data_IF_284720724228
#
_entry.id   IF_284720724228
#
_cell.length_a   1.000
_cell.length_b   1.000
_cell.length_c   1.000
_cell.angle_alpha   90.00
_cell.angle_beta   90.00
_cell.angle_gamma   90.00
#
_symmetry.space_group_name_H-M   'P 1'
#
loop_
_entity.id
_entity.type
_entity.pdbx_description
1 polymer ?
#
# COMPACT_ATOMS: atom_id res chain seq x y z
N UNK A 1 31.11 -15.04 51.28
CA UNK A 1 30.00 -14.69 50.86
C UNK A 1 28.94 -13.75 49.36
N UNK A 2 27.92 -14.06 49.15
CA UNK A 2 27.50 -14.07 48.16
C UNK A 2 27.40 -12.94 46.83
N UNK A 3 27.73 -12.77 46.00
CA UNK A 3 27.49 -11.92 44.46
C UNK A 3 25.56 -11.78 44.40
N UNK A 4 25.72 -10.54 44.96
CA UNK A 4 24.19 -10.02 45.28
C UNK A 4 24.21 -8.25 44.89
N UNK A 5 23.20 -8.19 42.99
CA UNK A 5 22.81 -6.67 43.37
C UNK A 5 23.55 -6.00 42.11
N UNK A 6 23.85 -6.57 40.81
CA UNK A 6 23.01 -5.72 39.05
C UNK A 6 21.60 -5.77 39.32
N UNK A 7 21.33 -4.87 39.41
CA UNK A 7 19.74 -4.67 39.14
C UNK A 7 19.54 -4.73 38.02
N UNK A 8 18.65 -5.64 37.88
CA UNK A 8 17.60 -5.96 36.65
C UNK A 8 16.60 -4.66 35.94
N UNK A 9 17.60 -3.92 35.61
CA UNK A 9 16.65 -2.72 34.79
C UNK A 9 16.19 -3.47 33.83
N UNK A 10 14.72 -3.42 34.56
CA UNK A 10 13.69 -4.05 33.75
C UNK A 10 13.37 -3.32 32.56
N UNK A 11 13.67 -3.88 31.47
CA UNK A 11 13.56 -3.09 30.26
C UNK A 11 12.30 -3.36 30.43
N UNK A 12 11.22 -1.99 29.88
CA UNK A 12 9.75 -1.96 30.39
C UNK A 12 10.27 -2.20 28.49
N UNK A 13 9.36 -3.28 28.85
CA UNK A 13 9.27 -4.22 26.73
C UNK A 13 8.33 -2.98 26.23
N UNK A 14 8.83 -2.25 25.25
CA UNK A 14 7.87 -1.51 24.48
C UNK A 14 7.23 -2.41 23.76
N UNK A 15 5.80 -2.32 24.26
CA UNK A 15 4.78 -3.76 23.34
C UNK A 15 4.70 -2.62 21.81
N UNK A 16 4.93 -2.54 21.04
CA UNK A 16 4.25 -2.24 19.73
C UNK A 16 2.95 -2.28 19.86
N UNK A 17 1.78 -1.46 19.38
CA UNK A 17 0.66 -2.35 18.91
C UNK A 17 0.84 -3.04 17.40
N UNK A 18 -0.07 -3.82 17.23
CA UNK A 18 0.01 -4.21 15.40
C UNK A 18 -0.31 -3.23 14.33
N UNK A 19 -0.88 -2.47 14.75
CA UNK A 19 -1.47 -0.84 13.84
C UNK A 19 -0.19 -0.31 14.14
N UNK A 20 0.83 -0.32 15.03
CA UNK A 20 2.30 0.64 14.77
C UNK A 20 3.09 0.23 13.84
N UNK A 21 2.85 -1.61 13.92
CA UNK A 21 3.93 -2.09 13.15
C UNK A 21 3.56 -2.25 11.92
N UNK A 22 1.95 -2.02 11.29
CA UNK A 22 1.61 -1.95 10.34
C UNK A 22 2.48 -0.37 9.57
N UNK A 23 2.30 0.62 10.17
CA UNK A 23 2.52 2.15 9.79
C UNK A 23 3.99 1.67 10.03
N UNK A 24 4.98 1.47 10.50
CA UNK A 24 6.46 1.10 10.21
C UNK A 24 6.68 0.22 9.09
N UNK A 25 6.02 -1.01 8.86
CA UNK A 25 6.03 -1.61 7.80
C UNK A 25 6.04 -0.89 6.37
N UNK A 26 5.20 -0.11 6.50
CA UNK A 26 4.39 0.17 5.24
C UNK A 26 5.81 1.78 4.89
N UNK A 27 6.10 2.19 6.24
CA UNK A 27 7.51 3.19 5.50
C UNK A 27 8.56 2.07 5.02
N UNK A 28 9.22 1.33 6.05
CA UNK A 28 10.12 0.28 5.60
C UNK A 28 10.15 -0.34 4.14
N UNK A 29 8.85 -0.75 3.97
CA UNK A 29 8.76 -1.07 2.24
C UNK A 29 9.08 -0.01 1.49
N UNK A 30 8.56 0.94 1.54
CA UNK A 30 8.41 2.30 0.53
C UNK A 30 10.10 2.48 0.40
N UNK A 31 10.68 2.60 1.90
CA UNK A 31 12.54 2.89 1.56
C UNK A 31 13.54 2.19 1.41
N UNK A 32 12.74 0.71 1.10
CA UNK A 32 13.64 -0.47 0.84
C UNK A 32 13.17 -0.51 -0.70
N UNK A 33 12.15 0.01 -1.26
CA UNK A 33 11.79 -0.36 -2.91
C UNK A 33 12.70 1.16 -3.53
N UNK A 34 13.02 2.13 -2.66
CA UNK A 34 13.96 3.38 -2.76
C UNK A 34 12.82 4.81 -2.73
N UNK A 35 11.97 4.66 -1.85
CA UNK A 35 11.28 5.52 -2.13
C UNK A 35 11.75 6.85 -0.60
N UNK A 36 11.25 7.39 -0.80
CA UNK A 36 11.31 8.61 0.59
C UNK A 36 11.31 8.10 2.29
N UNK A 37 12.04 8.08 3.02
CA UNK A 37 12.06 7.98 4.41
C UNK A 37 11.02 9.27 5.11
N UNK A 38 10.16 8.64 6.42
CA UNK A 38 9.67 9.68 7.23
C UNK A 38 9.45 8.99 8.51
N UNK A 39 9.34 9.78 9.66
CA UNK A 39 9.43 9.40 10.65
C UNK A 39 7.88 8.96 10.83
N UNK A 40 7.71 7.95 10.85
CA UNK A 40 6.44 7.53 11.58
C UNK A 40 5.74 7.84 13.10
N UNK A 41 4.82 8.50 12.99
CA UNK A 41 4.17 8.61 14.38
C UNK A 41 3.88 7.73 14.80
N UNK A 42 4.39 7.28 16.54
CA UNK A 42 4.02 6.06 17.09
C UNK A 42 2.89 6.20 18.12
N UNK A 43 2.50 5.53 18.64
CA UNK A 43 1.28 5.16 19.90
C UNK A 43 -0.32 4.89 19.24
N UNK A 44 -0.13 4.16 18.33
CA UNK A 44 -1.54 3.60 18.03
C UNK A 44 -2.04 2.65 18.83
N UNK A 45 -2.83 2.28 18.45
CA UNK A 45 -3.65 1.21 19.96
C UNK A 45 -4.62 0.04 18.79
N UNK A 46 -4.33 -0.91 19.09
CA UNK A 46 -5.23 -2.25 18.61
C UNK A 46 -6.66 -1.80 18.89
N UNK A 47 -7.96 -2.09 17.47
CA UNK A 47 -8.63 -2.14 18.00
C UNK A 47 -9.61 -3.68 18.28
N UNK A 48 -10.26 -3.53 19.10
CA UNK A 48 -10.93 -4.94 19.75
C UNK A 48 -12.31 -5.37 18.83
N UNK A 49 -12.62 -4.28 17.69
CA UNK A 49 -13.61 -5.40 16.67
C UNK A 49 -13.01 -5.09 15.28
N UNK A 50 -12.95 -5.93 14.88
CA UNK A 50 -13.35 -5.82 12.81
C UNK A 50 -14.52 -5.26 12.45
N UNK A 51 -14.48 -3.82 11.45
CA UNK A 51 -15.39 -3.30 10.94
C UNK A 51 -15.56 -3.72 9.14
N UNK A 52 -16.24 -5.24 9.00
CA UNK A 52 -16.66 -5.29 7.49
C UNK A 52 -17.47 -4.71 6.98
N UNK A 53 -18.51 -3.88 7.44
CA UNK A 53 -19.12 -3.15 6.63
C UNK A 53 -18.07 -1.61 5.62
N UNK A 54 -17.01 -1.36 6.84
CA UNK A 54 -16.25 -0.21 6.52
C UNK A 54 -15.52 -0.65 5.09
N UNK A 55 -15.44 -1.98 4.55
CA UNK A 55 -14.77 -2.39 3.21
C UNK A 55 -15.46 -1.72 1.89
N UNK A 56 -16.86 -1.41 2.31
CA UNK A 56 -17.93 -0.82 0.95
C UNK A 56 -17.11 0.55 0.83
N UNK A 57 -16.60 1.24 1.53
CA UNK A 57 -15.81 2.73 1.45
C UNK A 57 -14.61 2.53 0.64
N UNK A 58 -13.74 1.37 0.32
CA UNK A 58 -12.41 1.21 -0.38
C UNK A 58 -13.09 1.47 -1.62
N UNK A 59 -12.04 2.59 -2.60
CA UNK A 59 -11.62 2.34 -3.75
C UNK A 59 -11.32 1.14 -4.43
N UNK A 60 -12.30 0.41 -5.54
CA UNK A 60 -12.19 -0.45 -6.54
C UNK A 60 -11.45 -0.17 -7.25
N UNK A 61 -10.89 0.59 -7.57
CA UNK A 61 -10.01 0.92 -8.98
C UNK A 61 -11.03 1.38 -10.29
N UNK A 62 -12.01 1.89 -10.03
CA UNK A 62 -13.12 2.07 -11.55
C UNK A 62 -13.87 2.79 -10.86
N UNK A 63 -13.91 3.72 -10.19
CA UNK A 63 -14.33 5.00 -9.57
C UNK A 63 -14.07 6.24 -10.63
N UNK A 64 -14.73 6.90 -10.59
CA UNK A 64 -14.73 8.38 -10.96
C UNK A 64 -14.14 9.08 -10.28
N UNK A 65 -13.06 10.24 -10.57
CA UNK A 65 -12.32 10.99 -10.18
C UNK A 65 -12.84 12.16 -8.96
N UNK A 66 -14.22 12.32 -9.39
CA UNK A 66 -15.04 12.90 -8.59
C UNK A 66 -15.34 12.12 -7.22
N UNK A 67 -16.08 10.59 -7.64
CA UNK A 67 -15.99 10.27 -6.32
C UNK A 67 -14.83 9.25 -5.40
N UNK A 68 -13.24 9.35 -6.10
CA UNK A 68 -12.34 9.25 -5.35
C UNK A 68 -12.07 10.40 -4.83
N UNK A 69 -12.12 11.78 -5.39
CA UNK A 69 -11.62 13.00 -4.63
C UNK A 69 -12.63 13.05 -3.61
N UNK A 70 -13.99 12.55 -3.70
CA UNK A 70 -15.18 12.79 -2.43
C UNK A 70 -14.41 11.90 -1.36
N UNK A 71 -14.16 10.86 -1.79
CA UNK A 71 -14.27 9.91 -0.39
C UNK A 71 -12.33 9.98 0.10
N UNK A 72 -11.60 11.07 -0.73
CA UNK A 72 -10.56 11.58 -0.20
C UNK A 72 -10.58 12.55 0.66
N UNK A 73 -11.53 13.13 0.13
CA UNK A 73 -11.78 14.78 1.29
C UNK A 73 -12.62 14.34 2.36
N UNK A 74 -13.73 13.38 2.92
CA UNK A 74 -14.41 12.76 3.76
C UNK A 74 -13.36 12.13 5.10
N UNK A 75 -11.89 12.22 4.13
CA UNK A 75 -10.44 11.59 5.35
C UNK A 75 -9.48 12.86 5.90
N UNK A 76 -10.02 14.27 5.29
CA UNK A 76 -9.75 15.41 4.94
C UNK A 76 -8.56 15.71 4.30
N UNK A 77 -8.44 14.96 3.34
CA UNK A 77 -7.41 15.02 2.32
C UNK A 77 -7.60 15.50 1.20
N UNK A 78 -6.58 16.63 -0.01
CA UNK A 78 -6.73 17.44 -0.25
C UNK A 78 -6.32 17.02 -1.84
N UNK A 79 -6.28 17.39 -2.98
CA UNK A 79 -5.95 16.78 -4.24
C UNK A 79 -4.69 16.40 -4.25
N UNK A 80 -3.98 17.35 -3.69
CA UNK A 80 -2.30 16.90 -3.62
C UNK A 80 -2.00 15.47 -2.95
N UNK A 81 -2.85 15.59 -1.84
CA UNK A 81 -2.64 14.28 -1.14
C UNK A 81 -3.29 13.32 -1.87
N UNK A 82 -4.05 12.90 -2.88
CA UNK A 82 -4.78 11.63 -3.13
C UNK A 82 -3.84 11.35 -4.42
N UNK A 83 -3.23 12.47 -5.10
CA UNK A 83 -1.99 12.22 -6.59
C UNK A 83 -0.84 11.79 -5.99
N UNK A 84 -0.59 12.20 -4.39
CA UNK A 84 0.53 11.55 -3.84
C UNK A 84 0.26 10.06 -3.45
N UNK A 85 -0.23 9.92 -2.90
CA UNK A 85 -1.29 8.59 -2.10
C UNK A 85 -1.35 7.82 -3.50
N UNK A 86 -2.24 8.13 -4.96
CA UNK A 86 -1.88 7.06 -5.63
C UNK A 86 -0.55 6.78 -6.42
N UNK A 87 0.69 7.27 -6.33
CA UNK A 87 1.97 7.09 -6.45
C UNK A 87 2.81 5.82 -5.78
N UNK A 88 1.32 5.31 -4.73
CA UNK A 88 1.83 4.57 -4.71
C UNK A 88 1.57 2.94 -5.49
N UNK A 89 1.07 3.18 -6.61
CA UNK A 89 1.24 2.25 -7.60
C UNK A 89 2.52 2.31 -8.46
N UNK A 90 3.75 3.09 -8.36
CA UNK A 90 4.79 2.98 -8.72
C UNK A 90 5.54 1.73 -8.31
N UNK A 91 4.54 0.59 -7.95
CA UNK A 91 5.26 -0.57 -7.50
C UNK A 91 4.36 -1.46 -6.91
N UNK A 92 4.31 -3.31 -7.09
CA UNK A 92 3.24 -4.06 -6.88
C UNK A 92 2.12 -4.37 -8.41
N UNK A 93 1.08 -4.85 -7.94
CA UNK A 93 0.62 -5.99 -8.84
C UNK A 93 -0.97 -5.90 -8.49
N UNK A 94 -1.74 -5.50 -9.81
CA UNK A 94 -3.33 -5.65 -9.84
C UNK A 94 -3.56 -7.09 -10.55
N UNK A 95 -4.94 -7.39 -10.31
CA UNK A 95 -5.50 -8.30 -10.85
C UNK A 95 -5.92 -8.00 -12.27
N UNK A 96 -5.92 -8.93 -13.12
CA UNK A 96 -6.95 -8.73 -14.14
C UNK A 96 -8.19 -7.76 -14.20
N UNK A 97 -8.85 -8.64 -13.24
CA UNK A 97 -10.21 -8.64 -12.75
C UNK A 97 -10.42 -6.89 -12.59
N UNK A 98 -9.68 -6.20 -11.77
CA UNK A 98 -9.15 -4.61 -11.73
C UNK A 98 -9.44 -3.58 -13.00
N UNK A 99 -9.17 -4.41 -14.00
CA UNK A 99 -9.17 -3.12 -15.31
C UNK A 99 -10.02 -3.98 -16.35
N UNK A 100 -10.40 -5.65 -16.41
CA UNK A 100 -10.74 -5.83 -17.83
C UNK A 100 -11.88 -4.56 -18.45
N UNK A 101 -12.36 -3.98 -17.48
CA UNK A 101 -13.67 -3.68 -18.01
C UNK A 101 -12.95 -2.35 -18.86
N UNK A 102 -11.98 -1.99 -18.77
CA UNK A 102 -11.40 -0.95 -19.59
C UNK A 102 -10.52 -1.33 -21.13
N UNK A 103 -10.53 -2.91 -21.38
CA UNK A 103 -10.02 -3.28 -21.74
C UNK A 103 -10.86 -3.99 -22.90
N UNK A 104 -12.40 -4.29 -22.50
CA UNK A 104 -13.28 -5.13 -23.15
C UNK A 104 -15.11 -4.64 -23.11
N UNK A 105 -15.02 -3.66 -22.12
CA UNK A 105 -16.74 -3.33 -21.83
C UNK A 105 -16.53 -1.53 -21.05
N UNK A 106 -15.88 -0.76 -21.99
CA UNK A 106 -15.41 0.33 -21.11
C UNK A 106 -17.17 1.22 -21.21
N UNK A 107 -17.58 1.78 -19.89
CA UNK A 107 -18.51 2.16 -19.61
C UNK A 107 -19.83 1.78 -19.97
N UNK A 108 -19.51 0.03 -19.53
CA UNK A 108 -20.89 -0.68 -20.38
C UNK A 108 -20.97 -0.82 -21.57
N UNK A 109 -19.80 -0.70 -22.50
CA UNK A 109 -20.31 -0.81 -23.89
C UNK A 109 -19.62 -1.92 -24.57
N UNK A 110 -20.28 -3.31 -24.70
CA UNK A 110 -19.33 -3.96 -24.93
C UNK A 110 -18.72 -3.64 -26.31
N UNK A 111 -17.42 -4.96 -26.08
CA UNK A 111 -16.29 -4.57 -27.06
C UNK A 111 -15.26 -3.04 -27.32
N UNK A 112 -16.01 -2.23 -26.32
CA UNK A 112 -15.16 -0.81 -26.15
C UNK A 112 -14.19 -1.09 -25.26
N UNK A 113 -12.65 -0.22 -25.45
CA UNK A 113 -11.85 -0.05 -25.03
C UNK A 113 -11.76 1.40 -24.26
N UNK A 114 -11.05 1.55 -23.68
CA UNK A 114 -11.02 2.92 -22.76
C UNK A 114 -10.33 3.67 -23.51
N UNK A 115 -10.56 4.87 -24.33
CA UNK A 115 -9.98 5.39 -24.98
C UNK A 115 -8.81 6.73 -24.60
N UNK A 116 -9.16 6.38 -23.01
CA UNK A 116 -7.95 7.27 -22.65
C UNK A 116 -6.59 6.18 -21.96
N UNK A 117 -6.90 5.15 -22.41
CA UNK A 117 -5.31 4.25 -22.03
C UNK A 117 -5.10 4.16 -23.89
N UNK A 118 -3.93 3.96 -23.68
CA UNK A 118 -3.06 3.81 -24.58
C UNK A 118 -2.95 2.75 -25.58
N UNK A 119 -3.28 2.73 -26.83
CA UNK A 119 -3.91 1.32 -28.15
C UNK A 119 -2.65 0.17 -27.96
N UNK A 120 -1.45 1.02 -27.76
CA UNK A 120 -0.41 -0.30 -27.77
C UNK A 120 -0.13 -0.78 -26.61
N UNK A 121 -0.60 -0.37 -25.51
CA UNK A 121 -0.17 -0.84 -24.28
C UNK A 121 -1.51 -1.59 -23.63
N UNK A 122 -2.43 -0.96 -24.12
CA UNK A 122 -3.96 -1.84 -24.03
C UNK A 122 -4.03 -3.22 -25.15
N UNK A 123 -3.77 -3.20 -26.06
CA UNK A 123 -3.35 -4.59 -26.94
C UNK A 123 -2.27 -5.51 -26.11
N UNK A 124 -1.19 -4.84 -25.69
CA UNK A 124 -0.33 -5.74 -24.77
C UNK A 124 -1.32 -6.45 -23.56
N UNK A 125 -1.84 -5.25 -22.58
CA UNK A 125 -2.20 -6.14 -21.46
C UNK A 125 -3.61 -6.98 -22.13
N UNK A 126 -4.31 -7.24 -23.33
CA UNK A 126 -5.19 -7.82 -23.72
C UNK A 126 -4.57 -9.40 -24.12
N UNK A 127 -3.43 -9.39 -24.29
CA UNK A 127 -2.69 -10.76 -24.69
C UNK A 127 -2.29 -10.74 -22.86
N UNK A 128 -2.08 -10.42 -22.10
CA UNK A 128 -1.65 -10.57 -20.67
C UNK A 128 -3.05 -10.75 -20.32
N UNK A 129 -4.47 -10.45 -20.23
CA UNK A 129 -5.47 -10.98 -19.69
C UNK A 129 -6.48 -10.72 -21.13
N UNK A 130 -6.41 -12.23 -21.32
CA UNK A 130 -7.62 -12.04 -22.68
C UNK A 130 -8.93 -12.38 -22.22
N UNK A 131 -10.01 -11.76 -23.43
CA UNK A 131 -11.22 -12.36 -22.94
C UNK A 131 -11.73 -13.38 -22.38
N UNK A 132 -12.23 -13.66 -21.08
CA UNK A 132 -12.83 -14.89 -20.70
C UNK A 132 -11.46 -15.84 -20.30
N UNK A 133 -10.33 -15.05 -20.39
CA UNK A 133 -8.92 -15.74 -19.50
C UNK A 133 -9.11 -15.76 -17.95
N UNK A 134 -7.96 -15.99 -16.92
CA UNK A 134 -8.12 -16.17 -15.69
C UNK A 134 -7.68 -14.73 -15.33
N UNK A 135 -8.97 -13.97 -14.71
CA UNK A 135 -9.51 -13.16 -14.21
C UNK A 135 -8.57 -12.77 -13.10
N UNK A 136 -7.62 -13.53 -12.18
CA UNK A 136 -7.17 -13.75 -11.13
C UNK A 136 -5.30 -13.69 -11.72
N UNK A 137 -5.11 -13.82 -13.02
CA UNK A 137 -3.69 -13.18 -13.26
C UNK A 137 -3.03 -12.04 -12.51
N UNK A 138 -2.00 -11.43 -11.99
CA UNK A 138 -1.07 -10.65 -11.87
C UNK A 138 -0.53 -9.92 -12.68
N UNK A 139 -1.38 -8.41 -13.10
CA UNK A 139 0.06 -7.11 -13.59
C UNK A 139 0.47 -6.41 -13.04
N UNK A 140 2.01 -5.82 -13.34
CA UNK A 140 2.66 -4.84 -12.72
C UNK A 140 1.54 -3.78 -13.01
N UNK A 141 1.81 -3.05 -11.76
CA UNK A 141 1.49 -1.75 -12.28
C UNK A 141 1.78 -0.33 -12.51
N UNK A 142 3.26 -0.71 -12.80
CA UNK A 142 4.41 0.22 -13.31
C UNK A 142 5.22 -1.04 -14.01
N UNK A 143 4.41 -0.78 -15.73
CA UNK A 143 5.63 -1.73 -16.67
C UNK A 143 7.01 -1.40 -16.76
N UNK A 144 7.20 -0.07 -16.27
CA UNK A 144 8.64 0.14 -16.61
C UNK A 144 9.67 0.11 -15.00
N UNK A 145 9.47 0.11 -13.84
CA UNK A 145 10.16 0.13 -12.39
C UNK A 145 9.25 -0.63 -11.39
N UNK A 146 8.44 -1.67 -11.67
CA UNK A 146 7.35 -2.60 -10.75
C UNK A 146 8.45 -2.79 -9.36
N UNK A 147 9.08 -2.81 -9.29
CA UNK A 147 10.15 -3.17 -7.87
C UNK A 147 10.73 -1.91 -7.33
N UNK A 148 10.62 -0.53 -7.78
CA UNK A 148 11.08 0.62 -7.77
C UNK A 148 10.18 1.63 -7.23
N UNK A 149 10.42 2.10 -6.20
CA UNK A 149 9.52 3.02 -5.63
C UNK A 149 9.98 4.53 -6.47
N UNK A 150 9.54 4.91 -7.24
CA UNK A 150 10.29 6.20 -7.87
C UNK A 150 8.60 6.75 -8.23
N UNK A 151 8.99 8.03 -9.50
CA UNK A 151 7.70 9.05 -10.04
C UNK A 151 7.43 8.28 -11.43
N UNK A 152 8.31 7.31 -11.75
CA UNK A 152 7.59 6.88 -12.84
C UNK A 152 6.22 6.37 -13.53
N UNK A 153 5.35 6.45 -12.12
CA UNK A 153 3.86 5.98 -12.23
C UNK A 153 3.45 7.39 -13.13
N UNK A 154 3.60 8.26 -12.67
CA UNK A 154 3.02 9.72 -13.26
C UNK A 154 3.54 10.29 -14.52
N UNK A 155 4.85 9.32 -15.08
CA UNK A 155 5.01 9.38 -16.01
C UNK A 155 4.59 8.47 -17.07
N UNK A 156 4.40 7.32 -16.78
CA UNK A 156 3.16 6.36 -17.30
C UNK A 156 1.48 7.04 -17.45
N UNK A 157 1.19 7.91 -16.33
CA UNK A 157 -0.24 8.92 -16.78
C UNK A 157 -0.34 9.61 -17.53
N UNK A 158 1.00 10.51 -18.09
CA UNK A 158 1.27 11.16 -19.32
C UNK A 158 1.16 10.36 -20.53
N UNK A 159 1.64 9.34 -20.54
CA UNK A 159 2.01 8.45 -21.83
C UNK A 159 -0.01 7.76 -21.91
N UNK A 160 -0.50 7.71 -21.35
CA UNK A 160 -2.00 7.05 -21.12
C UNK A 160 -1.77 5.65 -20.88
N UNK A 161 -0.77 5.41 -20.06
CA UNK A 161 -0.23 4.32 -19.71
C UNK A 161 -0.89 4.18 -18.01
N UNK A 162 -1.90 4.38 -16.87
CA UNK A 162 -2.46 4.02 -16.23
C UNK A 162 -3.11 2.68 -16.08
N UNK A 163 -2.62 1.78 -15.64
CA UNK A 163 -3.30 0.62 -15.49
C UNK A 163 -4.53 0.11 -15.00
N UNK A 164 -4.85 1.16 -13.82
CA UNK A 164 -6.24 1.18 -13.61
C UNK A 164 -7.10 2.45 -14.02
N UNK A 165 -8.30 2.70 -13.71
CA UNK A 165 -9.25 3.82 -14.54
C UNK A 165 -9.09 5.11 -13.54
N UNK A 166 -9.44 4.55 -11.83
CA UNK A 166 -8.82 5.82 -11.36
C UNK A 166 -7.05 6.30 -11.33
N UNK A 167 -6.47 5.63 -11.79
CA UNK A 167 -4.81 6.29 -12.23
C UNK A 167 -5.15 7.15 -13.11
N UNK A 168 -5.58 6.39 -14.25
CA UNK A 168 -5.71 7.14 -15.79
C UNK A 168 -6.36 8.54 -15.74
N UNK A 169 -7.62 8.31 -14.73
CA UNK A 169 -8.14 9.73 -14.51
C UNK A 169 -7.57 10.63 -13.65
N UNK A 170 -6.33 10.53 -12.98
CA UNK A 170 -5.73 11.68 -12.73
C UNK A 170 -5.36 12.27 -13.56
N UNK A 171 -5.29 11.91 -14.60
CA UNK A 171 -4.52 12.75 -15.97
C UNK A 171 -5.63 13.27 -16.86
N UNK A 172 -6.71 12.27 -17.26
CA UNK A 172 -7.05 12.68 -18.03
C UNK A 172 -8.25 13.20 -18.30
N UNK A 173 -9.03 13.33 -16.91
CA UNK A 173 -10.07 14.17 -16.62
C UNK A 173 -10.16 15.92 -17.22
N UNK A 174 -10.87 15.78 -18.58
CA UNK A 174 -10.26 17.28 -18.53
C UNK A 174 -11.28 18.60 -17.55
N UNK A 175 -10.02 19.67 -17.62
CA UNK A 175 -10.31 20.85 -16.30
C UNK A 175 -10.13 20.37 -15.05
N UNK A 176 -9.35 18.83 -14.95
CA UNK A 176 -8.87 18.29 -13.60
C UNK A 176 -8.33 19.41 -13.25
N UNK A 177 -7.85 19.65 -11.53
CA UNK A 177 -6.55 20.04 -10.85
C UNK A 177 -5.35 19.31 -10.63
N UNK A 178 -5.95 18.07 -10.87
CA UNK A 178 -5.00 16.37 -10.55
C UNK A 178 -4.02 16.82 -11.61
N UNK A 179 -4.36 17.04 -13.15
CA UNK A 179 -3.52 17.32 -13.98
C UNK A 179 -1.94 18.39 -13.89
N UNK A 180 -2.53 19.52 -13.02
CA UNK A 180 -1.25 19.85 -12.98
C UNK A 180 -0.41 19.70 -12.04
N UNK A 181 -1.18 18.32 -11.05
CA UNK A 181 -0.15 17.75 -9.73
C UNK A 181 0.44 16.41 -10.37
N UNK A 182 -0.15 15.97 -11.36
CA UNK A 182 0.70 14.55 -11.77
C UNK A 182 1.76 15.62 -12.52
N UNK A 183 1.70 16.71 -13.60
CA UNK A 183 2.71 16.96 -14.36
C UNK A 183 4.32 17.59 -13.54
N UNK A 184 3.64 17.78 -12.41
CA UNK A 184 4.72 18.35 -11.23
C UNK A 184 5.69 17.46 -10.93
N UNK A 185 4.79 15.73 -10.28
CA UNK A 185 5.42 14.81 -9.66
C UNK A 185 6.06 14.11 -10.44
N UNK A 186 5.57 14.15 -12.09
CA UNK A 186 6.01 13.41 -12.96
C UNK A 186 8.07 14.42 -13.61
N UNK A 187 7.95 15.59 -13.04
CA UNK A 187 9.10 16.45 -13.27
C UNK A 187 10.19 16.31 -12.39
N UNK A 188 9.90 15.89 -10.99
CA UNK A 188 10.75 16.18 -10.05
C UNK A 188 9.65 15.36 -8.84
N UNK A 189 10.73 14.17 -8.75
CA UNK A 189 10.97 12.83 -8.02
C UNK A 189 10.64 13.73 -6.53
N UNK A 190 11.87 14.55 -6.18
CA UNK A 190 11.58 14.74 -5.19
C UNK A 190 10.46 15.83 -4.11
N UNK A 191 9.55 16.67 -5.20
CA UNK A 191 8.55 17.32 -5.16
C UNK A 191 7.13 15.87 -4.60
N UNK A 192 7.36 14.80 -5.61
CA UNK A 192 6.30 13.63 -5.25
C UNK A 192 6.78 12.83 -3.92
N UNK A 193 7.97 12.94 -3.24
CA UNK A 193 8.65 11.97 -2.28
C UNK A 193 8.35 12.86 -1.32
N UNK A 194 8.40 14.29 -1.09
CA UNK A 194 8.24 14.90 -0.47
C UNK A 194 6.37 14.89 0.61
N UNK A 195 5.62 14.84 -1.23
CA UNK A 195 4.35 15.18 -0.75
C UNK A 195 3.79 13.76 -0.18
N UNK A 196 4.32 12.65 -0.77
CA UNK A 196 3.75 11.09 -0.09
C UNK A 196 4.38 11.09 1.33
N UNK A 197 5.74 11.33 1.69
CA UNK A 197 5.88 11.22 3.30
C UNK A 197 4.72 12.03 4.18
N UNK A 198 4.22 13.27 3.37
CA UNK A 198 3.44 14.17 4.06
C UNK A 198 2.11 13.77 4.12
N UNK A 199 1.37 12.62 2.73
CA UNK A 199 0.26 12.60 3.05
C UNK A 199 0.32 11.40 4.07
N UNK A 200 1.33 10.00 3.58
CA UNK A 200 1.32 9.11 4.30
C UNK A 200 1.48 9.22 6.19
N UNK A 201 1.97 10.20 6.98
CA UNK A 201 1.77 11.00 8.40
C UNK A 201 0.85 11.15 8.40
N UNK A 202 -0.12 11.91 7.33
CA UNK A 202 -1.54 12.15 7.92
C UNK A 202 -2.40 11.20 7.49
N UNK A 203 -2.26 10.20 6.46
CA UNK A 203 -3.44 8.80 6.98
C UNK A 203 -3.00 8.07 7.71
N UNK A 204 -1.25 8.04 8.75
CA UNK A 204 -1.09 7.30 9.60
C UNK A 204 -2.01 7.95 10.86
N UNK A 205 -2.33 9.35 10.67
CA UNK A 205 -3.12 9.99 11.71
C UNK A 205 -4.95 10.48 11.74
N UNK A 206 -5.40 9.22 11.08
CA UNK A 206 -6.76 9.50 10.64
C UNK A 206 -6.92 8.67 11.91
N UNK A 207 -8.03 9.09 12.87
CA UNK A 207 -8.43 8.97 14.24
C UNK A 207 -8.10 7.58 14.70
N UNK A 208 -6.73 7.95 15.47
CA UNK A 208 -6.00 6.87 16.12
C UNK A 208 -6.30 6.49 17.43
N UNK A 209 -6.79 5.57 17.92
CA UNK A 209 -6.80 4.99 19.28
C UNK A 209 -5.96 5.51 20.03
N UNK A 210 -5.76 6.72 20.74
CA UNK A 210 -4.78 7.17 21.61
C UNK A 210 -5.29 6.82 22.91
N UNK A 211 -4.50 6.75 24.29
CA UNK A 211 -4.64 7.04 25.96
C UNK A 211 -3.32 6.11 26.92
N UNK A 212 -3.44 6.44 27.98
CA UNK A 212 -2.20 6.03 28.72
C UNK A 212 -2.71 4.66 29.75
N UNK A 213 -3.35 3.61 28.80
CA UNK A 213 -4.03 2.80 29.79
C UNK A 213 -3.50 1.68 28.82
N UNK A 214 -2.25 1.26 28.36
CA UNK A 214 -1.76 0.13 27.53
C UNK A 214 -2.57 -1.04 27.67
N UNK A 215 -3.53 -1.04 26.56
CA UNK A 215 -4.41 -2.28 26.60
C UNK A 215 -3.41 -3.37 25.74
N UNK A 216 -2.75 -4.18 26.47
CA UNK A 216 -2.20 -5.39 25.74
C UNK A 216 -3.50 -6.13 25.27
N UNK A 217 -3.36 -5.78 24.21
CA UNK A 217 -3.78 -7.10 23.13
C UNK A 217 -3.53 -8.10 24.28
N UNK A 218 -4.64 -9.29 24.43
CA UNK A 218 -4.25 -10.39 25.47
C UNK A 218 -2.92 -10.89 24.79
N UNK A 219 -2.01 -11.53 25.54
CA UNK A 219 -1.04 -12.12 25.94
C UNK A 219 -1.22 -14.03 24.77
N UNK A 220 -2.87 -13.78 24.40
CA UNK A 220 -3.31 -15.15 23.88
C UNK A 220 -3.70 -14.42 22.15
N UNK A 221 -3.81 -13.25 21.81
CA UNK A 221 -3.74 -12.90 20.52
C UNK A 221 -2.69 -12.75 19.74
N UNK A 222 -1.80 -13.36 19.93
CA UNK A 222 -0.63 -12.99 18.15
C UNK A 222 -1.25 -12.31 17.30
N UNK A 223 -0.96 -11.15 16.79
CA UNK A 223 -1.33 -10.28 16.05
C UNK A 223 -1.71 -11.44 14.48
N UNK A 224 -2.89 -11.98 14.31
CA UNK A 224 -3.08 -11.79 12.95
C UNK A 224 -3.28 -10.76 12.43
N UNK A 225 -1.91 -10.08 12.14
CA UNK A 225 -2.18 -9.32 10.75
C UNK A 225 -2.58 -9.53 9.82
N UNK A 226 -4.28 -9.56 9.87
CA UNK A 226 -4.27 -9.53 8.09
C UNK A 226 -3.76 -8.38 8.17
N UNK A 227 -2.73 -8.26 7.17
CA UNK A 227 -2.29 -6.99 7.10
C UNK A 227 -2.82 -6.55 5.70
N UNK A 228 -4.40 -6.16 6.16
CA UNK A 228 -4.77 -5.57 4.88
C UNK A 228 -4.03 -4.32 4.39
N UNK A 229 -2.97 -4.35 3.99
CA UNK A 229 -2.42 -3.39 2.41
C UNK A 229 -3.25 -3.34 1.62
N UNK A 230 -4.40 -2.25 1.59
CA UNK A 230 -4.88 -1.61 0.26
C UNK A 230 -3.92 -0.59 -0.46
N UNK A 231 -3.25 -1.65 -1.43
CA UNK A 231 -2.46 -0.75 -2.65
C UNK A 231 -3.01 -1.72 -3.73
N UNK A 232 -4.05 -1.54 -4.66
CA UNK A 232 -4.48 -1.83 -5.82
C UNK A 232 -4.99 -3.39 -5.74
N UNK A 233 -6.46 -3.97 -5.40
CA UNK A 233 -7.52 -3.69 -5.41
C UNK A 233 -8.75 -4.56 -4.47
N UNK A 234 -9.69 -3.87 -4.59
CA UNK A 234 -10.53 -4.09 -3.66
C UNK A 234 -10.81 -5.55 -4.09
N UNK A 235 -10.11 -6.68 -3.57
CA UNK A 235 -10.74 -7.86 -3.52
C UNK A 235 -9.28 -8.59 -2.76
N UNK A 236 -8.60 -8.57 -3.38
CA UNK A 236 -6.87 -9.68 -3.86
C UNK A 236 -5.83 -9.11 -3.70
N UNK A 237 -5.52 -8.71 -2.45
CA UNK A 237 -4.63 -8.65 -1.97
C UNK A 237 -4.50 -9.68 -0.15
N UNK A 238 -5.86 -10.04 -0.09
CA UNK A 238 -6.66 -10.73 0.77
C UNK A 238 -7.26 -11.91 0.74
N UNK A 239 -6.86 -12.77 -0.67
CA UNK A 239 -7.16 -13.94 -0.99
C UNK A 239 -6.06 -14.88 -0.80
N UNK A 240 -5.80 -15.68 0.38
CA UNK A 240 -5.05 -16.33 0.73
C UNK A 240 -3.45 -16.16 1.16
N UNK A 241 -3.48 -15.52 2.49
CA UNK A 241 -2.12 -15.28 3.39
C UNK A 241 -2.40 -16.27 4.52
N UNK A 242 -3.00 -17.65 3.95
CA UNK A 242 -3.47 -18.68 4.83
C UNK A 242 -2.89 -20.50 4.33
N UNK A 243 -2.09 -19.76 3.19
CA UNK A 243 -1.52 -20.89 2.38
C UNK A 243 -0.46 -20.69 2.14
N UNK A 244 0.64 -19.65 2.78
CA UNK A 244 2.04 -19.55 1.98
C UNK A 244 3.00 -20.17 3.23
N UNK A 245 2.40 -21.01 4.11
CA UNK A 245 3.39 -21.68 4.93
C UNK A 245 3.73 -23.34 4.62
N UNK A 246 3.29 -23.50 3.43
CA UNK A 246 3.60 -24.79 2.53
C UNK A 246 4.38 -24.34 1.40
N UNK A 247 4.68 -23.53 0.75
CA UNK A 247 5.14 -23.00 -0.33
C UNK A 247 6.71 -22.58 -0.76
N UNK A 248 7.24 -22.27 0.62
CA UNK A 248 8.71 -21.63 1.18
C UNK A 248 9.72 -22.73 0.09
N UNK A 249 9.65 -23.78 -0.54
CA UNK A 249 10.69 -24.49 -1.27
C UNK A 249 11.23 -23.69 -2.71
N UNK A 250 10.76 -22.67 -3.18
CA UNK A 250 10.98 -22.46 -4.83
C UNK A 250 10.46 -21.53 -4.91
N UNK A 251 11.25 -20.61 -4.60
CA UNK A 251 11.41 -19.19 -5.46
C UNK A 251 12.71 -18.17 -4.88
N UNK A 252 13.41 -18.07 -5.26
CA UNK A 252 14.83 -17.61 -5.67
C UNK A 252 14.97 -16.06 -4.80
N UNK A 253 15.86 -15.39 -3.99
CA UNK A 253 15.89 -14.39 -3.67
C UNK A 253 14.87 -13.07 -3.44
N UNK A 254 14.00 -13.24 -2.34
CA UNK A 254 13.39 -12.00 -1.12
C UNK A 254 13.58 -13.12 -0.13
N UNK A 255 14.92 -13.42 0.57
CA UNK A 255 14.87 -14.22 1.94
C UNK A 255 15.30 -12.89 2.60
N UNK A 256 14.97 -11.93 2.93
CA UNK A 256 14.86 -10.93 3.76
C UNK A 256 14.36 -9.80 3.65
N UNK A 257 13.18 -10.08 3.91
CA UNK A 257 12.10 -8.69 4.47
C UNK A 257 11.12 -9.12 4.96
N UNK A 258 10.50 -9.69 6.57
CA UNK A 258 9.53 -9.64 7.50
C UNK A 258 8.52 -10.37 7.39
N UNK A 259 8.95 -11.72 7.69
CA UNK A 259 8.26 -12.42 8.45
C UNK A 259 8.02 -12.16 9.78
N UNK A 260 7.22 -11.10 10.56
CA UNK A 260 7.12 -10.79 11.50
C UNK A 260 6.27 -11.50 12.87
N UNK A 261 5.48 -12.05 11.94
CA UNK A 261 3.98 -12.57 12.59
C UNK A 261 4.52 -14.23 12.91
N UNK A 262 5.56 -14.93 12.74
CA UNK A 262 5.64 -16.87 12.75
C UNK A 262 7.17 -16.57 13.60
N UNK A 263 8.04 -15.32 14.19
CA UNK A 263 8.87 -15.96 14.63
C UNK A 263 9.12 -16.51 16.13
N UNK A 264 9.21 -17.89 16.43
CA UNK A 264 10.10 -18.27 17.60
C UNK A 264 10.50 -17.65 18.86
N UNK A 265 10.65 -17.20 19.79
CA UNK A 265 11.30 -16.24 20.76
C UNK A 265 12.61 -14.94 20.90
N UNK A 266 13.45 -16.17 19.67
CA UNK A 266 14.91 -15.72 19.49
C UNK A 266 14.92 -14.54 17.82
N UNK A 267 13.99 -14.26 17.30
CA UNK A 267 14.25 -13.82 16.26
C UNK A 267 13.18 -12.59 16.44
N UNK A 268 12.24 -12.61 17.19
CA UNK A 268 11.97 -11.29 18.09
C UNK A 268 12.72 -10.49 19.10
N UNK A 269 13.94 -10.79 19.22
CA UNK A 269 14.84 -10.13 19.64
C UNK A 269 15.87 -9.89 18.91
N UNK A 270 15.38 -10.38 17.51
CA UNK A 270 16.76 -10.12 16.04
C UNK A 270 15.22 -8.52 15.81
N UNK A 271 14.31 -8.67 15.55
CA UNK A 271 13.89 -8.02 15.02
C UNK A 271 13.29 -6.31 15.70
N UNK A 272 13.86 -6.57 16.98
CA UNK A 272 13.60 -5.64 17.89
C UNK A 272 14.98 -5.09 17.67
N UNK A 273 16.09 -5.93 17.31
CA UNK A 273 17.45 -5.00 17.28
C UNK A 273 17.74 -4.48 15.83
N UNK A 274 16.77 -4.89 14.75
CA UNK A 274 17.11 -4.03 13.76
C UNK A 274 16.42 -3.00 13.55
N UNK A 275 15.26 -2.74 14.47
CA UNK A 275 14.73 -2.13 15.09
C UNK A 275 14.73 -0.77 15.68
N UNK A 276 15.90 -1.17 16.97
CA UNK A 276 16.57 -0.59 17.50
C UNK A 276 17.58 0.25 16.72
N UNK A 277 18.29 -0.31 15.71
CA UNK A 277 19.77 0.22 14.61
C UNK A 277 18.64 1.18 13.66
N UNK A 278 17.25 1.19 13.16
CA UNK A 278 16.39 2.08 12.73
C UNK A 278 16.34 3.18 13.32
N UNK A 279 16.63 3.07 14.54
CA UNK A 279 15.62 4.59 15.92
C UNK A 279 16.90 5.54 16.20
N UNK A 280 18.33 5.30 15.66
CA UNK A 280 19.28 6.43 16.12
C UNK A 280 19.50 6.85 14.88
#
# INVERSE_FOLDING_TARGET
>A
MPLSMISKQRWRKLALSCADILALAAQISVSLGGGPRWKVPLGRRDSRTAHREGTGTIPTGHESLANIATLFRSMGFDSTDLVALSGVHTFGRARCAAFMDRLYNFNNVSGKTDPTLNATYANALKQLCPKGGDVTSLIDLDEQTSLTFDNNYFLNLQNRRGLLQTDQELFSTNGAETVAIVNRFARSQSQFFSRFAKAMIKMGNINPLIGDKVFFGSTEKQCEIEVVVIATDVHTFFGKATHLVDSANNIGHFQSSIDLCHLRNDVKNRAQHIIANFID
#
